data_IF_568093751488
#
_entry.id   IF_568093751488
#
_cell.length_a   1.000
_cell.length_b   1.000
_cell.length_c   1.000
_cell.angle_alpha   90.00
_cell.angle_beta   90.00
_cell.angle_gamma   90.00
#
_symmetry.space_group_name_H-M   'P 1'
#
loop_
_entity.id
_entity.type
_entity.pdbx_description
1 polymer ?
#
# COMPACT_ATOMS: atom_id res chain seq x y z
N UNK A 1 -26.41 31.79 -34.51
CA UNK A 1 -25.23 32.24 -32.98
C UNK A 1 -24.74 30.98 -32.92
N UNK A 2 -23.54 30.47 -33.18
CA UNK A 2 -23.41 29.18 -32.52
C UNK A 2 -22.52 29.35 -31.63
N UNK A 3 -22.82 28.61 -30.28
CA UNK A 3 -21.96 28.84 -28.83
C UNK A 3 -20.78 28.03 -28.71
N UNK A 4 -19.59 28.52 -28.12
CA UNK A 4 -18.71 27.82 -28.10
C UNK A 4 -18.78 26.82 -27.41
N UNK A 5 -18.80 25.48 -27.54
CA UNK A 5 -18.92 24.81 -25.96
C UNK A 5 -17.16 24.77 -25.43
N UNK A 6 -17.07 24.88 -24.49
CA UNK A 6 -15.64 24.74 -23.75
C UNK A 6 -16.25 23.68 -22.26
N UNK A 7 -15.32 22.51 -22.87
CA UNK A 7 -15.08 21.25 -21.47
C UNK A 7 -14.30 21.85 -20.66
N UNK A 8 -14.80 22.06 -19.03
CA UNK A 8 -13.75 22.11 -17.93
C UNK A 8 -13.81 20.37 -17.34
N UNK A 9 -12.63 20.13 -17.79
CA UNK A 9 -12.56 18.72 -16.56
C UNK A 9 -12.09 18.95 -15.41
N UNK A 10 -12.84 19.20 -14.39
CA UNK A 10 -12.59 18.85 -12.41
C UNK A 10 -12.43 17.60 -12.31
N UNK A 11 -11.44 17.55 -11.27
CA UNK A 11 -11.41 16.41 -10.54
C UNK A 11 -12.50 16.78 -9.13
N UNK A 12 -13.27 15.87 -8.60
CA UNK A 12 -13.55 15.88 -7.51
C UNK A 12 -12.88 15.68 -6.38
N UNK A 13 -12.57 16.43 -4.92
CA UNK A 13 -11.56 15.98 -4.16
C UNK A 13 -11.76 14.88 -3.47
N UNK A 14 -10.91 14.26 -3.27
CA UNK A 14 -11.24 12.71 -2.86
C UNK A 14 -11.63 12.80 -1.69
N UNK A 15 -12.89 11.99 -1.32
CA UNK A 15 -13.64 12.17 -0.26
C UNK A 15 -12.74 12.15 1.07
N UNK A 16 -13.17 11.86 2.11
CA UNK A 16 -12.32 11.77 3.89
C UNK A 16 -11.92 10.50 3.91
N UNK A 17 -12.60 9.48 3.31
CA UNK A 17 -12.83 8.01 3.54
C UNK A 17 -11.78 7.47 2.67
N UNK A 18 -11.69 8.10 1.65
CA UNK A 18 -10.34 7.68 0.04
C UNK A 18 -9.10 8.10 0.86
N UNK A 19 -9.11 9.29 1.70
CA UNK A 19 -7.45 9.67 2.22
C UNK A 19 -7.33 8.86 3.09
N UNK A 20 -8.12 8.19 4.28
CA UNK A 20 -7.90 7.02 5.46
C UNK A 20 -7.53 6.45 4.47
N UNK A 21 -8.48 5.56 3.90
CA UNK A 21 -7.65 4.45 3.07
C UNK A 21 -6.32 4.38 2.23
N UNK A 22 -6.03 5.44 2.15
CA UNK A 22 -4.82 5.11 1.41
C UNK A 22 -3.57 6.13 2.33
N UNK A 23 -4.12 6.11 3.49
CA UNK A 23 -2.84 6.21 4.72
C UNK A 23 -2.99 4.94 5.14
N UNK A 24 -3.89 3.84 4.96
CA UNK A 24 -4.07 2.79 5.91
C UNK A 24 -3.16 1.77 4.84
N UNK A 25 -3.19 2.06 3.91
CA UNK A 25 -2.46 1.20 2.84
C UNK A 25 -1.11 1.45 2.58
N UNK A 26 -0.69 2.96 2.75
CA UNK A 26 0.54 3.24 3.05
C UNK A 26 1.35 2.81 4.31
N UNK A 27 0.71 3.05 5.39
CA UNK A 27 0.90 2.60 6.51
C UNK A 27 1.67 1.08 6.64
N UNK A 28 0.03 0.18 5.82
CA UNK A 28 0.55 -1.05 6.31
C UNK A 28 1.99 -1.58 5.23
N UNK A 29 2.07 -1.08 3.85
CA UNK A 29 3.38 -1.13 3.13
C UNK A 29 4.48 -1.29 3.77
N UNK A 30 4.69 0.03 4.76
CA UNK A 30 5.65 0.29 5.80
C UNK A 30 6.02 -0.05 6.66
N UNK A 31 4.59 -0.42 7.10
CA UNK A 31 4.97 -1.23 8.16
C UNK A 31 5.47 -3.33 7.62
N UNK A 32 5.27 -3.54 7.16
CA UNK A 32 5.64 -4.87 6.53
C UNK A 32 6.50 -4.64 6.03
N UNK A 33 7.27 -3.40 5.12
CA UNK A 33 8.71 -3.49 5.51
C UNK A 33 9.39 -3.13 6.47
N UNK A 34 9.05 -2.72 7.51
CA UNK A 34 9.95 -2.46 8.43
C UNK A 34 10.50 -4.21 8.98
N UNK A 35 8.65 -4.49 8.96
CA UNK A 35 8.80 -6.01 9.80
C UNK A 35 9.72 -6.71 9.11
N UNK A 36 9.85 -7.03 7.85
CA UNK A 36 11.33 -7.29 6.44
C UNK A 36 12.46 -7.39 7.71
N UNK A 37 12.83 -6.21 7.06
CA UNK A 37 14.22 -5.64 7.78
C UNK A 37 14.67 -5.66 8.96
N UNK A 38 13.47 -5.33 9.65
CA UNK A 38 13.71 -6.21 11.48
C UNK A 38 14.10 -7.59 11.45
N UNK A 39 13.40 -8.49 10.57
CA UNK A 39 13.73 -9.89 10.73
C UNK A 39 14.89 -10.04 10.19
N UNK A 40 15.29 -9.58 8.93
CA UNK A 40 16.70 -9.32 8.72
C UNK A 40 17.73 -9.14 9.99
N UNK A 41 17.76 -7.91 10.29
CA UNK A 41 18.45 -7.12 11.55
C UNK A 41 18.60 -8.50 12.86
N UNK A 42 17.51 -9.08 12.94
CA UNK A 42 17.05 -9.69 14.35
C UNK A 42 18.06 -11.27 14.09
N UNK A 43 17.51 -11.95 12.83
CA UNK A 43 18.01 -13.27 12.16
C UNK A 43 19.57 -13.19 12.01
N UNK A 44 20.07 -12.36 11.23
CA UNK A 44 21.41 -12.24 10.78
C UNK A 44 22.32 -12.72 12.00
N UNK A 45 22.95 -11.97 13.01
CA UNK A 45 23.32 -12.57 14.10
C UNK A 45 23.43 -13.94 14.93
N UNK A 46 22.43 -14.51 14.99
CA UNK A 46 21.80 -15.49 15.51
C UNK A 46 22.24 -16.90 14.12
N UNK A 47 21.98 -16.66 13.03
CA UNK A 47 22.27 -17.79 11.92
C UNK A 47 24.01 -17.55 11.74
N UNK A 48 24.71 -16.48 12.18
CA UNK A 48 26.44 -16.83 11.84
C UNK A 48 26.70 -17.38 13.05
N UNK A 49 25.96 -17.96 14.39
CA UNK A 49 26.44 -18.25 15.09
C UNK A 49 27.56 -19.44 15.11
N UNK A 50 28.91 -19.90 15.98
CA UNK A 50 29.35 -21.37 15.83
C UNK A 50 28.74 -22.35 15.75
N UNK A 51 27.44 -21.86 17.29
CA UNK A 51 26.47 -23.03 17.57
C UNK A 51 25.55 -23.84 17.00
N UNK A 52 25.77 -24.81 16.32
CA UNK A 52 24.53 -25.14 14.82
C UNK A 52 23.11 -25.10 15.91
N UNK A 53 23.27 -25.45 17.10
CA UNK A 53 21.49 -25.50 17.50
C UNK A 53 20.96 -24.08 17.62
N UNK A 54 21.68 -22.97 17.92
CA UNK A 54 21.28 -21.77 17.85
C UNK A 54 21.33 -20.66 16.16
N UNK A 55 22.05 -21.75 15.63
CA UNK A 55 21.79 -21.29 13.70
C UNK A 55 20.62 -21.51 13.47
N UNK A 56 20.19 -23.03 14.03
CA UNK A 56 19.04 -23.75 12.85
C UNK A 56 17.96 -22.82 13.77
N UNK A 57 17.94 -22.82 14.92
CA UNK A 57 16.73 -22.02 15.80
C UNK A 57 16.41 -21.06 15.09
N UNK A 58 17.58 -20.21 15.00
CA UNK A 58 17.31 -18.80 14.13
C UNK A 58 17.04 -18.53 12.60
N UNK A 59 17.55 -19.38 11.80
CA UNK A 59 17.09 -20.12 10.56
C UNK A 59 15.25 -20.35 10.32
N UNK A 60 15.22 -21.53 11.14
CA UNK A 60 13.46 -21.24 11.00
C UNK A 60 12.63 -20.46 11.28
N UNK A 61 13.16 -19.53 12.61
CA UNK A 61 12.88 -18.56 13.31
C UNK A 61 11.92 -17.85 12.12
N UNK A 62 13.23 -17.03 11.38
CA UNK A 62 13.68 -16.25 10.53
C UNK A 62 12.41 -16.68 9.05
N UNK A 63 12.63 -18.15 8.95
CA UNK A 63 12.09 -18.48 7.57
C UNK A 63 10.97 -18.08 7.77
N UNK A 64 10.39 -18.95 8.92
CA UNK A 64 9.00 -18.82 9.18
C UNK A 64 8.07 -17.05 9.33
N UNK A 65 8.99 -16.41 9.94
CA UNK A 65 8.50 -14.85 9.66
C UNK A 65 8.34 -14.26 8.79
N UNK A 66 9.90 -14.82 7.85
CA UNK A 66 9.83 -14.41 6.38
C UNK A 66 8.67 -14.84 5.37
N UNK A 67 8.40 -16.09 5.46
CA UNK A 67 7.47 -16.66 5.06
C UNK A 67 5.97 -15.75 5.46
N UNK A 68 5.88 -15.47 6.49
CA UNK A 68 4.52 -15.34 7.25
C UNK A 68 4.67 -13.78 6.55
N UNK A 69 5.59 -13.06 6.38
CA UNK A 69 5.19 -11.04 5.93
C UNK A 69 5.27 -11.47 4.65
N UNK A 70 6.00 -12.48 3.88
CA UNK A 70 5.75 -12.10 2.00
C UNK A 70 4.49 -13.10 1.63
N UNK A 71 4.11 -13.95 2.77
CA UNK A 71 2.61 -14.38 2.33
C UNK A 71 1.49 -13.81 2.50
N UNK A 72 1.33 -12.82 3.17
CA UNK A 72 0.23 -11.82 4.10
C UNK A 72 0.33 -10.49 3.51
N UNK A 73 1.72 -10.02 3.19
CA UNK A 73 1.93 -8.65 2.83
C UNK A 73 1.75 -8.63 0.94
N UNK A 74 1.43 -9.56 -0.19
CA UNK A 74 1.12 -9.25 -1.32
C UNK A 74 -0.82 -9.12 -1.23
N UNK A 75 -1.51 -10.09 -0.49
CA UNK A 75 -2.55 -10.82 -0.06
C UNK A 75 -3.21 -9.17 0.56
N UNK A 76 -2.62 -8.51 1.56
CA UNK A 76 -3.24 -7.49 2.39
C UNK A 76 -2.81 -5.84 1.28
N UNK A 77 -1.91 -6.04 1.05
CA UNK A 77 -1.68 -4.93 -0.35
C UNK A 77 -2.26 -5.08 -1.49
N UNK A 78 -2.81 -6.24 -1.97
CA UNK A 78 -4.03 -6.04 -2.86
C UNK A 78 -5.15 -5.83 -2.36
N UNK A 79 -5.91 -6.06 -1.57
CA UNK A 79 -6.94 -6.47 -1.03
C UNK A 79 -7.07 -4.50 -0.43
N UNK A 80 -5.84 -3.70 -0.16
CA UNK A 80 -6.21 -2.38 0.68
C UNK A 80 -6.07 -1.45 -1.02
N UNK A 81 -5.20 -2.00 -1.82
CA UNK A 81 -5.26 -1.47 -2.92
C UNK A 81 -6.29 -1.38 -3.44
N UNK A 82 -6.84 -2.73 -3.76
CA UNK A 82 -7.92 -2.05 -4.64
C UNK A 82 -9.46 -1.69 -3.87
N UNK A 83 -9.54 -1.47 -2.48
CA UNK A 83 -10.40 -0.65 -1.58
C UNK A 83 -10.00 0.68 -1.73
N UNK A 84 -8.52 1.08 -2.06
CA UNK A 84 -8.12 2.20 -2.18
C UNK A 84 -8.07 2.84 -3.51
N UNK A 85 -8.23 1.96 -4.45
CA UNK A 85 -9.19 2.45 -5.75
C UNK A 85 -10.25 2.63 -5.99
N UNK A 86 -11.44 1.87 -5.47
CA UNK A 86 -13.11 2.08 -5.30
C UNK A 86 -13.21 3.32 -4.75
N UNK A 87 -12.42 3.77 -3.42
CA UNK A 87 -12.50 4.99 -3.02
C UNK A 87 -11.99 6.48 -3.48
N UNK A 88 -11.66 6.07 -4.73
CA UNK A 88 -10.75 7.31 -5.47
C UNK A 88 -12.17 7.89 -6.10
N UNK A 89 -12.14 9.37 -5.54
CA UNK A 89 -12.82 10.25 -6.05
C UNK A 89 -13.38 10.31 -7.85
N UNK A 90 -14.52 10.39 -7.95
CA UNK A 90 -14.58 10.23 -9.42
C UNK A 90 -14.51 11.62 -10.19
N UNK A 91 -14.16 11.57 -11.53
CA UNK A 91 -13.73 12.68 -12.36
C UNK A 91 -15.30 13.33 -12.52
N UNK A 92 -15.20 15.08 -12.53
CA UNK A 92 -16.76 15.54 -13.04
C UNK A 92 -15.93 16.28 -14.39
N UNK A 93 -16.96 15.92 -15.00
CA UNK A 93 -17.15 17.23 -16.33
C UNK A 93 -18.11 17.65 -16.48
N UNK A 94 -17.48 19.01 -15.84
CA UNK A 94 -18.35 19.99 -16.09
C UNK A 94 -18.18 20.67 -17.82
N UNK A 95 -19.78 20.48 -18.25
CA UNK A 95 -20.03 21.24 -19.62
C UNK A 95 -20.58 22.91 -19.28
N UNK A 96 -20.17 23.63 -19.43
CA UNK A 96 -20.29 24.89 -19.06
C UNK A 96 -20.94 25.49 -20.54
N UNK A 97 -21.85 25.78 -20.74
CA UNK A 97 -22.29 26.70 -22.49
C UNK A 97 -21.87 28.31 -21.97
N UNK A 98 -21.22 29.03 -22.89
CA UNK A 98 -20.16 30.28 -22.60
C UNK A 98 -21.28 31.20 -22.89
N UNK A 99 -21.80 32.20 -22.11
CA UNK A 99 -22.75 32.91 -22.14
C UNK A 99 -22.69 34.03 -23.65
N UNK A 100 -23.62 34.70 -24.25
CA UNK A 100 -23.32 35.26 -26.12
C UNK A 100 -22.30 36.85 -25.30
#
# INVERSE_FOLDING_TARGET
>A
MSGRRVTFVARAPRSAFGRFCKWLFIGFNLLMLVLSLANCAVVIPYVASEDPDVAAGAGLFGALLAFGIWTVWPLGALILGILTLVTRGRRLTLEQELPP
#
